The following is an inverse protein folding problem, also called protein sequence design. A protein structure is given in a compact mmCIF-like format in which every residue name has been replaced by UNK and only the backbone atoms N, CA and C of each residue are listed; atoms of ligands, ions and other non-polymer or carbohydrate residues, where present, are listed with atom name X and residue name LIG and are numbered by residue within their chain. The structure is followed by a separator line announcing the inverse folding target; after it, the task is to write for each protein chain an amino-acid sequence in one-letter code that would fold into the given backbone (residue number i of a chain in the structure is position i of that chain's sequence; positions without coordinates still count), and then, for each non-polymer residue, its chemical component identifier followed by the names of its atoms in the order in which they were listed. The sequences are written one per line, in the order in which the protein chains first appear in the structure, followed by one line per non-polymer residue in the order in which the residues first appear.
data_IF_704531009052
#
_entry.id   IF_704531009052
#
_cell.length_a   1.000
_cell.length_b   1.000
_cell.length_c   1.000
_cell.angle_alpha   90.00
_cell.angle_beta   90.00
_cell.angle_gamma   90.00
#
_symmetry.space_group_name_H-M   'P 1'
#
loop_
_entity.id
_entity.type
_entity.pdbx_description
1 polymer ?
#
# COMPACT_ATOMS: atom_id res chain seq x y z
N UNK A 1 33.89 9.18 3.17
CA UNK A 1 31.99 9.87 3.69
C UNK A 1 31.82 8.39 4.46
N UNK A 2 30.98 8.93 6.00
CA UNK A 2 30.74 8.56 6.96
C UNK A 2 29.32 7.98 6.86
N UNK A 3 28.55 6.95 7.13
CA UNK A 3 27.13 6.86 7.08
C UNK A 3 26.49 7.82 8.36
N UNK A 4 26.83 7.87 9.28
CA UNK A 4 26.61 9.21 10.09
C UNK A 4 26.24 10.80 9.39
N UNK A 5 27.40 10.79 8.98
CA UNK A 5 27.12 12.16 8.04
C UNK A 5 26.01 12.00 6.95
N UNK A 6 26.19 10.91 6.38
CA UNK A 6 24.90 10.56 5.68
C UNK A 6 23.14 10.65 6.10
N UNK A 7 23.38 9.82 6.98
CA UNK A 7 21.86 10.29 7.86
C UNK A 7 21.69 11.44 8.56
N UNK A 8 22.61 12.37 8.83
CA UNK A 8 22.33 13.82 9.14
C UNK A 8 21.86 14.52 8.20
N UNK A 9 22.32 14.46 7.03
CA UNK A 9 22.35 14.93 5.68
C UNK A 9 20.28 14.66 5.65
N UNK A 10 20.36 13.45 5.31
CA UNK A 10 18.90 13.52 5.55
C UNK A 10 17.48 13.46 6.18
N UNK A 11 18.57 13.74 7.77
CA UNK A 11 17.52 14.40 8.00
C UNK A 11 16.84 16.27 8.18
N UNK A 12 18.57 16.91 7.31
CA UNK A 12 18.03 17.67 7.44
C UNK A 12 17.43 18.20 6.05
N UNK A 13 17.35 16.88 4.73
CA UNK A 13 16.51 17.39 3.88
C UNK A 13 14.80 17.15 4.30
N UNK A 14 14.75 16.06 5.11
CA UNK A 14 13.27 16.34 5.34
C UNK A 14 12.86 17.44 6.41
N UNK A 15 13.44 17.81 7.24
CA UNK A 15 13.36 18.33 8.47
C UNK A 15 13.34 19.98 8.05
N UNK A 16 14.33 20.12 6.65
CA UNK A 16 14.61 21.92 6.31
C UNK A 16 15.54 22.50 7.09
N UNK A 17 15.67 21.95 8.13
CA UNK A 17 15.80 22.74 9.09
C UNK A 17 17.59 22.15 9.99
N UNK A 18 18.66 22.98 9.91
CA UNK A 18 19.85 22.59 10.68
C UNK A 18 19.73 22.09 12.10
N UNK A 19 18.71 23.60 12.71
CA UNK A 19 18.45 23.40 14.16
C UNK A 19 17.49 22.03 14.26
N UNK A 20 16.80 21.55 14.09
CA UNK A 20 15.55 21.16 14.39
C UNK A 20 16.40 19.54 14.15
N UNK A 21 17.01 19.18 13.33
CA UNK A 21 17.96 17.96 13.13
C UNK A 21 19.08 18.10 13.88
N UNK A 22 19.81 18.91 14.34
CA UNK A 22 20.56 18.42 15.59
C UNK A 22 19.66 18.14 17.31
N UNK A 23 18.19 19.08 17.49
CA UNK A 23 17.75 19.04 18.23
C UNK A 23 17.11 17.22 18.26
N UNK A 24 16.97 16.58 16.99
CA UNK A 24 16.44 15.37 17.16
C UNK A 24 17.56 14.43 16.86
N UNK A 25 18.28 14.34 16.52
CA UNK A 25 20.05 13.50 16.80
C UNK A 25 20.50 13.99 18.23
N UNK A 26 20.08 14.83 18.86
CA UNK A 26 21.16 14.99 20.13
C UNK A 26 22.00 16.16 20.10
N UNK A 27 22.20 16.53 18.96
CA UNK A 27 23.88 16.95 18.35
C UNK A 27 23.53 18.87 18.72
N UNK A 28 24.65 19.32 19.16
CA UNK A 28 24.75 20.74 18.63
C UNK A 28 24.73 21.34 16.98
N UNK A 29 24.04 22.46 16.92
CA UNK A 29 24.06 22.55 15.23
C UNK A 29 25.28 22.79 14.67
N UNK A 30 26.06 23.78 15.62
CA UNK A 30 28.04 23.58 15.00
C UNK A 30 28.04 22.27 14.42
N UNK A 31 27.66 21.22 15.13
CA UNK A 31 28.17 19.86 14.92
C UNK A 31 27.55 18.99 13.61
N UNK A 32 26.30 19.60 13.47
CA UNK A 32 25.59 19.35 12.23
C UNK A 32 25.78 20.29 11.38
N UNK A 33 25.92 21.12 11.29
CA UNK A 33 26.92 22.67 10.35
C UNK A 33 28.22 21.72 9.76
N UNK A 34 28.88 20.88 10.84
CA UNK A 34 30.47 20.85 10.43
C UNK A 34 29.98 19.44 9.72
N UNK A 35 29.38 18.88 10.48
CA UNK A 35 29.22 16.86 9.37
C UNK A 35 28.79 17.65 7.61
N UNK A 36 27.88 18.22 7.81
CA UNK A 36 27.46 18.73 6.15
C UNK A 36 28.57 19.71 6.10
N UNK A 37 29.37 20.68 5.93
CA UNK A 37 30.65 20.91 5.30
C UNK A 37 31.61 19.85 4.81
N UNK A 38 32.04 18.96 5.89
CA UNK A 38 32.63 17.75 5.62
C UNK A 38 32.35 16.71 4.46
N UNK A 39 31.06 16.50 4.34
CA UNK A 39 30.41 15.57 3.05
C UNK A 39 30.46 16.48 2.16
N UNK A 40 30.09 17.95 1.67
CA UNK A 40 30.29 18.41 0.56
C UNK A 40 31.37 18.65 0.10
N UNK A 41 32.55 18.98 1.27
CA UNK A 41 33.94 19.20 0.83
C UNK A 41 34.49 17.70 0.29
N UNK A 42 33.70 16.79 0.45
CA UNK A 42 34.30 15.21 -0.17
C UNK A 42 33.83 14.80 -1.21
N UNK A 43 32.22 15.41 -1.74
CA UNK A 43 31.42 15.21 -2.75
C UNK A 43 32.01 16.00 -3.80
N UNK A 44 32.69 17.90 -3.82
CA UNK A 44 33.17 18.59 -4.27
C UNK A 44 32.23 19.76 -4.77
N UNK A 45 30.79 19.63 -4.02
CA UNK A 45 29.81 20.60 -4.29
C UNK A 45 28.68 20.32 -3.41
N UNK A 46 28.34 22.04 -3.09
CA UNK A 46 27.23 22.21 -2.10
C UNK A 46 25.92 21.47 -2.14
N UNK A 47 25.77 20.70 -1.10
CA UNK A 47 24.32 19.91 -1.06
C UNK A 47 23.04 20.79 -1.21
N UNK A 48 23.51 21.94 0.22
CA UNK A 48 22.46 22.57 0.68
C UNK A 48 22.69 24.08 0.05
N UNK A 49 21.47 24.86 -0.34
CA UNK A 49 21.08 26.12 -0.44
C UNK A 49 20.87 26.91 0.94
N UNK A 50 21.47 27.89 1.39
CA UNK A 50 21.27 28.53 2.88
C UNK A 50 20.51 29.67 2.20
N UNK A 51 19.21 30.48 2.03
CA UNK A 51 19.00 31.59 2.00
C UNK A 51 18.13 32.15 3.01
N UNK A 52 18.82 32.94 3.99
CA UNK A 52 18.38 33.41 5.04
C UNK A 52 17.85 32.79 6.42
N UNK A 53 16.45 32.56 6.52
CA UNK A 53 16.29 30.95 7.66
C UNK A 53 15.95 29.59 6.57
N UNK A 54 15.85 29.74 5.38
CA UNK A 54 15.47 28.62 4.72
C UNK A 54 16.97 27.42 3.85
N UNK A 55 16.36 26.43 4.09
CA UNK A 55 17.29 25.60 3.86
C UNK A 55 16.42 24.25 2.79
N UNK A 56 17.41 24.75 1.68
CA UNK A 56 16.54 23.98 0.90
C UNK A 56 17.88 22.57 -0.35
N UNK A 57 17.69 21.93 -0.81
CA UNK A 57 18.60 21.03 -1.34
C UNK A 57 19.19 21.48 -3.07
N UNK A 58 20.45 21.69 -3.14
CA UNK A 58 20.74 21.81 -4.41
C UNK A 58 20.57 21.09 -5.34
N UNK A 59 20.45 21.33 -7.19
CA UNK A 59 20.81 20.27 -7.96
C UNK A 59 21.13 18.96 -7.56
N UNK A 60 22.56 19.16 -6.88
CA UNK A 60 23.50 17.96 -6.43
C UNK A 60 22.80 17.00 -5.12
N UNK A 61 22.43 17.97 -4.15
CA UNK A 61 22.10 17.83 -2.88
C UNK A 61 20.53 16.79 -3.69
N UNK A 62 19.93 17.05 -4.80
CA UNK A 62 18.42 16.25 -5.09
C UNK A 62 18.99 14.79 -5.85
N UNK A 63 19.72 15.24 -6.21
CA UNK A 63 20.77 13.79 -7.17
C UNK A 63 20.99 13.00 -5.85
N UNK A 64 22.29 13.39 -4.85
CA UNK A 64 22.59 12.48 -3.97
C UNK A 64 21.76 11.63 -2.63
N UNK A 65 20.38 13.08 -2.92
CA UNK A 65 19.24 12.06 -1.90
C UNK A 65 19.33 10.69 -1.90
N UNK A 66 19.05 10.68 -3.71
CA UNK A 66 18.45 9.53 -4.03
C UNK A 66 19.68 8.46 -3.41
N UNK A 67 21.10 8.22 -3.74
CA UNK A 67 22.13 7.79 -3.37
C UNK A 67 22.16 7.52 -1.85
N UNK A 68 21.91 8.93 -1.53
CA UNK A 68 21.96 8.45 0.47
C UNK A 68 21.13 8.00 1.07
N UNK A 69 19.76 7.64 0.51
CA UNK A 69 19.13 6.53 0.81
C UNK A 69 19.09 5.55 0.64
N UNK A 70 19.92 4.69 -0.53
CA UNK A 70 20.12 3.45 -1.06
C UNK A 70 21.45 2.86 -0.27
N UNK A 71 21.99 4.22 0.53
CA UNK A 71 23.57 3.74 1.02
C UNK A 71 23.26 3.17 2.60
N UNK A 72 22.07 3.99 3.07
CA UNK A 72 21.90 3.84 4.45
C UNK A 72 21.08 2.48 4.54
N UNK A 73 20.18 2.53 3.20
CA UNK A 73 19.28 0.84 2.98
C UNK A 73 20.23 -0.12 3.34
N UNK A 74 21.44 -0.05 2.04
CA UNK A 74 22.09 -0.89 2.09
C UNK A 74 22.98 -1.20 3.40
N UNK A 75 23.43 -0.04 4.62
CA UNK A 75 23.99 -0.37 5.57
C UNK A 75 23.76 -1.07 6.69
N UNK A 76 21.51 -0.83 6.48
CA UNK A 76 20.54 -1.83 7.64
C UNK A 76 20.75 -3.08 7.06
N UNK A 77 20.51 -3.21 5.49
CA UNK A 77 20.28 -4.61 5.48
C UNK A 77 21.39 -5.54 5.59
N UNK A 78 22.53 -4.94 5.84
CA UNK A 78 23.89 -5.54 6.01
C UNK A 78 24.07 -5.68 7.41
N UNK A 79 23.30 -4.99 8.30
CA UNK A 79 23.42 -5.01 9.87
C UNK A 79 22.35 -5.87 10.17
N UNK A 80 21.28 -6.11 9.74
CA UNK A 80 19.57 -6.26 9.78
C UNK A 80 20.28 -8.17 9.17
N UNK A 81 20.84 -8.75 8.41
CA UNK A 81 21.21 -9.68 8.32
C UNK A 81 22.00 -10.51 8.85
N UNK A 82 22.90 -9.56 9.61
CA UNK A 82 23.94 -10.14 10.89
C UNK A 82 23.72 -10.28 12.27
N UNK A 83 22.05 -9.77 12.22
CA UNK A 83 21.63 -9.75 13.54
C UNK A 83 20.00 -10.67 13.68
N UNK A 84 20.01 -11.69 14.64
CA UNK A 84 18.98 -12.44 14.50
C UNK A 84 17.34 -11.51 14.44
N UNK A 85 16.72 -11.82 13.64
CA UNK A 85 15.55 -11.60 13.79
C UNK A 85 14.52 -10.98 15.02
N UNK A 86 14.65 -11.71 16.28
CA UNK A 86 14.33 -11.65 17.42
C UNK A 86 14.57 -10.15 18.01
N UNK A 87 15.77 -9.09 17.68
CA UNK A 87 15.98 -8.15 17.83
C UNK A 87 15.16 -6.68 17.19
N UNK A 88 14.49 -7.07 16.01
CA UNK A 88 13.74 -5.63 15.39
C UNK A 88 12.42 -5.68 16.20
N UNK A 89 12.76 -4.38 16.78
CA UNK A 89 11.77 -3.39 17.85
C UNK A 89 11.17 -2.10 16.92
N UNK A 90 10.36 -1.99 18.11
CA UNK A 90 9.18 -0.61 17.55
C UNK A 90 8.48 -0.94 17.08
N UNK A 91 7.18 0.35 16.11
CA UNK A 91 5.78 -0.40 15.73
C UNK A 91 5.82 0.12 14.34
N UNK A 92 5.17 -0.76 13.71
CA UNK A 92 4.47 -0.69 12.53
C UNK A 92 3.55 -0.06 12.17
N UNK A 93 3.11 0.86 11.97
CA UNK A 93 1.51 1.71 10.84
C UNK A 93 1.51 1.02 9.77
N UNK A 94 0.91 0.46 9.48
CA UNK A 94 0.16 0.34 8.28
C UNK A 94 -1.21 0.48 7.90
N UNK A 95 -1.79 1.06 6.86
CA UNK A 95 -2.87 1.27 6.58
C UNK A 95 -3.27 0.29 5.47
N UNK A 96 -4.37 -0.19 5.36
CA UNK A 96 -4.86 -1.57 4.57
C UNK A 96 -6.39 -1.30 3.92
N UNK A 97 -6.76 -1.16 2.50
CA UNK A 97 -8.01 -1.64 2.24
C UNK A 97 -8.47 -2.93 3.15
N UNK A 98 -9.70 -3.04 3.51
CA UNK A 98 -10.62 -3.91 3.95
C UNK A 98 -10.69 -5.50 3.53
N UNK A 99 -10.66 -5.24 2.02
CA UNK A 99 -10.64 -6.91 1.42
C UNK A 99 -8.74 -7.40 1.52
N UNK A 100 -8.03 -6.61 1.74
CA UNK A 100 -6.81 -6.87 1.88
C UNK A 100 -6.82 -7.46 3.57
N UNK A 101 -7.12 -6.69 4.13
CA UNK A 101 -7.23 -6.80 5.60
C UNK A 101 -7.94 -8.34 5.77
N UNK A 102 -9.23 -8.72 5.58
CA UNK A 102 -9.81 -9.91 5.83
C UNK A 102 -9.65 -11.34 4.84
N UNK A 103 -8.60 -11.14 3.91
CA UNK A 103 -7.97 -12.28 3.11
C UNK A 103 -6.46 -12.47 3.49
N UNK A 104 -5.68 -11.21 3.29
CA UNK A 104 -3.92 -11.72 3.10
C UNK A 104 -3.58 -11.53 4.38
N UNK A 105 -3.82 -10.63 5.49
CA UNK A 105 -3.82 -10.20 6.67
C UNK A 105 -3.64 -11.23 7.71
N UNK A 106 -3.96 -12.07 8.06
CA UNK A 106 -4.09 -13.35 9.55
C UNK A 106 -2.74 -13.94 8.89
N UNK A 107 -2.68 -14.30 7.89
CA UNK A 107 -1.47 -15.51 7.10
C UNK A 107 -0.30 -14.33 6.78
N UNK A 108 -0.58 -13.03 6.80
CA UNK A 108 0.92 -12.32 6.43
C UNK A 108 1.79 -11.88 8.36
N UNK A 109 0.53 -11.52 9.11
CA UNK A 109 0.86 -11.36 10.42
C UNK A 109 1.40 -12.57 10.98
N UNK A 110 0.60 -13.54 11.15
CA UNK A 110 1.22 -14.56 11.88
C UNK A 110 2.73 -14.95 11.39
N UNK A 111 3.00 -15.12 10.01
CA UNK A 111 4.88 -14.81 9.58
C UNK A 111 5.60 -13.39 10.25
N UNK A 112 4.87 -12.56 10.24
CA UNK A 112 5.49 -11.21 10.68
C UNK A 112 5.29 -10.92 11.98
N UNK A 113 5.06 -11.51 13.05
CA UNK A 113 5.26 -12.10 14.32
C UNK A 113 6.02 -13.34 14.13
N UNK A 114 6.09 -14.34 13.53
CA UNK A 114 6.87 -15.33 14.41
C UNK A 114 8.71 -14.67 14.00
N UNK A 115 8.74 -13.65 12.94
CA UNK A 115 10.25 -13.05 12.75
C UNK A 115 10.28 -11.77 13.67
N UNK A 116 9.66 -11.32 14.04
CA UNK A 116 9.40 -9.68 14.81
C UNK A 116 8.45 -9.95 15.87
N UNK A 117 8.72 -10.58 17.00
CA UNK A 117 7.52 -10.86 18.05
C UNK A 117 7.88 -9.61 18.92
N UNK A 118 8.35 -8.48 18.85
CA UNK A 118 8.90 -7.60 19.72
C UNK A 118 8.61 -6.38 19.07
N UNK A 119 7.99 -6.43 17.53
CA UNK A 119 7.89 -4.99 17.14
C UNK A 119 5.81 -4.90 17.25
N UNK A 120 5.59 -3.72 17.82
CA UNK A 120 4.12 -2.93 18.31
C UNK A 120 3.65 -3.19 16.69
N UNK A 121 2.26 -3.50 16.27
CA UNK A 121 1.61 -3.60 14.98
C UNK A 121 0.10 -2.32 15.14
N UNK A 122 0.21 -1.65 14.63
CA UNK A 122 -1.07 -0.24 14.15
C UNK A 122 -1.46 -0.64 12.64
N UNK A 123 -2.46 -0.78 12.71
CA UNK A 123 -3.67 -1.54 11.80
C UNK A 123 -4.82 -0.72 11.31
N UNK A 124 -4.49 0.16 10.47
CA UNK A 124 -6.17 0.83 9.98
C UNK A 124 -6.53 0.90 8.62
N UNK A 125 -7.99 0.90 8.61
CA UNK A 125 -8.66 0.37 7.20
C UNK A 125 -9.29 1.60 6.96
N UNK A 126 -9.00 1.74 5.59
CA UNK A 126 -9.38 3.22 5.15
C UNK A 126 -9.93 3.03 3.83
N UNK A 127 -10.51 3.85 3.05
CA UNK A 127 -10.17 4.09 2.11
C UNK A 127 -8.88 4.96 1.29
N UNK A 128 -8.67 4.37 -0.42
CA UNK A 128 -6.94 4.55 -0.77
C UNK A 128 -6.83 5.68 -0.74
N UNK A 129 -7.64 6.73 -1.27
CA UNK A 129 -7.23 8.56 -0.31
C UNK A 129 -7.34 8.94 0.83
N UNK A 130 -7.78 8.11 1.48
CA UNK A 130 -7.46 8.29 3.56
C UNK A 130 -6.32 7.41 3.45
N UNK A 131 -5.86 6.56 2.93
CA UNK A 131 -4.84 6.20 3.02
C UNK A 131 -3.46 6.82 3.05
N UNK A 132 -3.91 7.45 1.21
CA UNK A 132 -2.70 8.31 0.69
C UNK A 132 -2.31 9.54 1.15
N UNK A 133 -3.52 10.14 2.33
CA UNK A 133 -3.19 11.25 3.02
C UNK A 133 -2.56 11.04 4.38
N UNK A 134 -3.27 9.49 5.29
CA UNK A 134 -2.61 8.99 5.79
C UNK A 134 -0.56 8.84 6.07
N UNK A 135 -0.38 8.49 5.08
CA UNK A 135 0.84 8.08 4.24
C UNK A 135 1.46 9.38 4.65
N UNK A 136 0.96 10.66 3.62
CA UNK A 136 1.69 11.86 3.82
C UNK A 136 2.18 12.68 4.38
N UNK A 137 0.81 12.38 5.44
CA UNK A 137 1.25 13.04 6.86
C UNK A 137 2.20 12.81 7.89
N UNK A 138 2.84 11.05 7.48
CA UNK A 138 3.44 10.58 8.38
C UNK A 138 3.05 9.43 9.65
N UNK A 139 1.63 9.57 9.37
CA UNK A 139 0.90 9.05 10.43
C UNK A 139 0.92 7.17 10.41
N UNK A 140 1.18 7.32 9.11
CA UNK A 140 1.29 5.12 8.87
C UNK A 140 2.90 5.45 7.82
N UNK A 141 3.34 3.79 7.57
CA UNK A 141 4.36 3.85 7.73
C UNK A 141 4.69 2.98 6.21
N UNK A 142 2.94 2.32 6.01
CA UNK A 142 2.93 1.46 4.79
C UNK A 142 1.83 1.74 4.43
N UNK A 143 1.00 1.53 3.02
CA UNK A 143 -0.09 1.62 2.67
C UNK A 143 -0.11 0.39 1.78
N UNK A 144 -1.01 -0.59 2.14
CA UNK A 144 -1.57 -1.94 1.15
C UNK A 144 -3.13 -2.10 0.87
N UNK A 145 -3.32 -1.27 -0.44
CA UNK A 145 -4.23 -0.95 -0.98
C UNK A 145 -4.55 -2.13 -2.35
N UNK A 146 -6.05 -2.00 -3.11
CA UNK A 146 -5.89 -2.83 -3.83
C UNK A 146 -6.74 -1.49 -5.04
N UNK A 147 -6.35 -1.21 -6.11
CA UNK A 147 -6.84 -0.03 -6.83
C UNK A 147 -6.28 0.24 -8.46
N UNK A 148 -6.52 0.75 -8.98
CA UNK A 148 -6.02 1.13 -10.34
C UNK A 148 -4.72 0.96 -9.73
N UNK A 149 -3.62 1.30 -11.29
CA UNK A 149 -2.12 1.51 -10.84
C UNK A 149 -2.03 2.75 -10.25
N UNK A 150 -1.67 3.12 -9.12
CA UNK A 150 -1.16 4.77 -8.81
C UNK A 150 0.27 4.67 -8.81
N UNK A 151 0.53 6.00 -9.93
CA UNK A 151 1.12 6.67 -10.49
C UNK A 151 1.79 7.79 -9.62
N UNK A 152 2.09 8.31 -8.29
CA UNK A 152 2.42 9.12 -7.77
C UNK A 152 4.26 9.52 -7.54
N UNK A 153 4.49 11.10 -8.29
CA UNK A 153 6.16 10.68 -7.73
C UNK A 153 6.59 10.65 -6.32
N UNK A 154 5.69 10.81 -5.27
CA UNK A 154 5.60 10.64 -3.89
C UNK A 154 5.57 9.41 -3.05
N UNK A 155 4.90 8.46 -4.15
CA UNK A 155 5.59 7.01 -3.61
C UNK A 155 6.26 6.37 -4.07
N UNK A 156 6.83 5.10 -3.51
CA UNK A 156 7.55 3.86 -3.45
C UNK A 156 6.97 2.42 -3.91
N UNK A 157 6.63 2.07 -4.82
CA UNK A 157 5.75 1.04 -5.31
C UNK A 157 6.73 -0.37 -4.70
N UNK A 158 6.68 -0.92 -3.68
CA UNK A 158 7.31 -2.06 -2.96
C UNK A 158 6.66 -3.32 -3.32
N UNK A 159 5.67 -3.98 -4.13
CA UNK A 159 5.16 -4.73 -4.36
C UNK A 159 3.99 -3.96 -5.04
N UNK A 160 3.79 -4.78 -6.09
CA UNK A 160 2.09 -5.01 -7.04
C UNK A 160 1.84 -6.48 -7.30
N UNK A 161 0.79 -6.49 -7.78
CA UNK A 161 -0.14 -8.07 -8.02
C UNK A 161 -1.50 -7.76 -8.70
N UNK A 162 -1.31 -8.19 -9.82
CA UNK A 162 -2.67 -7.71 -10.28
C UNK A 162 -3.72 -8.74 -10.10
N UNK A 163 -5.13 -8.61 -10.07
CA UNK A 163 -6.17 -8.97 -9.20
C UNK A 163 -7.35 -8.69 -9.72
N UNK A 164 -8.24 -9.33 -10.69
CA UNK A 164 -8.87 -9.40 -10.94
C UNK A 164 -10.16 -9.13 -10.59
N UNK A 165 -11.63 -8.49 -10.98
CA UNK A 165 -12.59 -8.95 -9.75
C UNK A 165 -14.13 -9.12 -10.91
N UNK A 166 -14.84 -9.91 -9.98
CA UNK A 166 -15.43 -10.58 -10.94
C UNK A 166 -16.79 -10.39 -10.50
N UNK A 167 -17.90 -10.81 -11.41
CA UNK A 167 -19.21 -10.68 -10.65
C UNK A 167 -19.49 -12.37 -10.51
N UNK A 168 -20.17 -11.85 -9.55
CA UNK A 168 -20.65 -13.39 -8.60
C UNK A 168 -21.99 -13.72 -8.25
N UNK A 169 -22.22 -14.79 -8.29
CA UNK A 169 -23.69 -15.57 -8.12
C UNK A 169 -24.12 -16.66 -7.14
N UNK A 170 -25.20 -16.67 -6.36
CA UNK A 170 -25.18 -18.37 -6.32
C UNK A 170 -25.48 -19.33 -7.29
N UNK A 171 -24.95 -20.66 -7.02
CA UNK A 171 -24.42 -21.63 -7.87
C UNK A 171 -25.86 -22.12 -8.73
N UNK A 172 -27.29 -21.39 -7.94
CA UNK A 172 -28.63 -21.83 -8.54
C UNK A 172 -29.42 -20.34 -9.11
N UNK A 173 -28.65 -19.23 -9.16
CA UNK A 173 -28.84 -18.47 -9.90
C UNK A 173 -29.49 -18.93 -11.49
N UNK A 174 -30.27 -17.93 -12.05
CA UNK A 174 -30.60 -18.05 -13.41
C UNK A 174 -29.71 -17.81 -14.09
N UNK A 175 -28.78 -16.70 -13.69
CA UNK A 175 -27.64 -16.03 -14.77
C UNK A 175 -25.96 -17.00 -14.81
N UNK A 176 -25.68 -17.68 -13.92
CA UNK A 176 -25.01 -18.92 -13.33
C UNK A 176 -25.03 -19.85 -14.41
N UNK A 177 -25.80 -20.16 -15.41
CA UNK A 177 -26.33 -20.87 -15.98
C UNK A 177 -25.80 -20.49 -17.64
N UNK A 178 -25.57 -19.23 -17.93
CA UNK A 178 -25.06 -18.56 -18.82
C UNK A 178 -23.96 -18.33 -19.35
N UNK A 179 -23.31 -18.75 -20.58
CA UNK A 179 -22.23 -18.95 -21.07
C UNK A 179 -21.43 -17.56 -21.10
N UNK A 180 -22.66 -16.76 -21.69
CA UNK A 180 -21.94 -15.13 -21.32
C UNK A 180 -23.10 -14.06 -20.95
N UNK A 181 -23.19 -13.28 -20.39
CA UNK A 181 -24.01 -12.00 -20.34
C UNK A 181 -23.97 -10.96 -20.92
N UNK A 182 -25.15 -10.24 -21.68
CA UNK A 182 -25.16 -9.13 -21.85
C UNK A 182 -24.88 -8.10 -20.91
N UNK A 183 -24.42 -6.91 -20.66
CA UNK A 183 -24.09 -6.08 -19.46
C UNK A 183 -25.87 -5.72 -19.57
N UNK A 184 -26.58 -5.05 -20.13
CA UNK A 184 -27.76 -4.44 -20.17
C UNK A 184 -28.92 -5.35 -18.67
N UNK A 185 -28.66 -6.67 -19.07
CA UNK A 185 -29.45 -7.42 -17.92
C UNK A 185 -29.11 -7.07 -16.61
N UNK A 186 -27.90 -6.75 -16.21
CA UNK A 186 -27.18 -6.47 -14.75
C UNK A 186 -28.05 -5.18 -14.17
N UNK A 187 -28.44 -4.08 -14.38
CA UNK A 187 -29.23 -3.32 -13.94
C UNK A 187 -30.65 -3.96 -13.41
N UNK A 188 -30.95 -4.95 -13.62
CA UNK A 188 -32.73 -5.59 -13.30
C UNK A 188 -31.82 -6.36 -12.24
N UNK A 189 -31.32 -6.68 -12.02
CA UNK A 189 -30.82 -7.46 -11.27
C UNK A 189 -30.69 -7.15 -9.41
N UNK A 190 -31.03 -7.85 -8.33
CA UNK A 190 -30.80 -7.59 -7.18
C UNK A 190 -29.15 -7.69 -6.59
N UNK A 191 -28.57 -6.44 -6.44
CA UNK A 191 -27.21 -6.61 -6.14
C UNK A 191 -27.01 -5.69 -4.66
N UNK A 192 -25.95 -6.55 -4.37
CA UNK A 192 -24.48 -6.00 -2.72
C UNK A 192 -23.67 -5.52 -3.15
N UNK A 193 -23.41 -4.24 -3.19
CA UNK A 193 -21.96 -3.81 -3.50
C UNK A 193 -21.44 -2.89 -2.55
N UNK A 194 -20.16 -2.96 -2.49
CA UNK A 194 -19.32 -1.90 -1.68
C UNK A 194 -20.01 -0.63 -1.73
N UNK A 195 -19.34 0.43 -0.42
CA UNK A 195 -19.62 1.97 -0.66
C UNK A 195 -19.50 2.11 -2.06
N UNK A 196 -20.11 3.60 -2.22
CA UNK A 196 -19.21 4.12 -3.32
C UNK A 196 -17.93 4.98 -2.53
N UNK A 197 -17.15 5.46 -3.74
CA UNK A 197 -15.35 5.70 -3.35
C UNK A 197 -14.51 4.42 -2.99
N UNK A 198 -15.36 3.43 -2.75
CA UNK A 198 -14.65 2.20 -2.80
C UNK A 198 -13.59 1.95 -4.46
N UNK A 199 -12.26 1.18 -4.55
CA UNK A 199 -11.76 1.31 -5.53
C UNK A 199 -12.50 0.45 -7.06
N UNK A 200 -12.68 -0.74 -6.81
CA UNK A 200 -13.14 -1.76 -7.51
C UNK A 200 -14.80 -1.63 -7.58
N UNK A 201 -15.62 -0.51 -6.54
CA UNK A 201 -16.72 -0.05 -7.09
C UNK A 201 -17.13 1.19 -8.19
N UNK A 202 -16.01 1.93 -7.94
CA UNK A 202 -16.11 3.35 -8.78
C UNK A 202 -15.17 2.82 -10.20
N UNK A 203 -14.60 1.26 -10.54
CA UNK A 203 -14.52 0.88 -11.61
C UNK A 203 -15.82 0.55 -12.30
N UNK A 204 -16.32 -0.25 -11.09
CA UNK A 204 -17.67 -1.19 -11.61
C UNK A 204 -18.64 -0.02 -12.23
N UNK A 205 -18.68 1.18 -11.64
CA UNK A 205 -19.79 2.40 -11.85
C UNK A 205 -19.10 3.08 -13.62
N UNK A 206 -18.20 3.41 -13.28
CA UNK A 206 -17.62 3.65 -14.78
C UNK A 206 -17.83 3.04 -15.35
N UNK A 207 -17.77 1.38 -15.55
CA UNK A 207 -17.75 0.32 -16.59
C UNK A 207 -19.22 0.56 -17.28
N UNK A 208 -19.80 0.77 -16.09
CA UNK A 208 -21.71 0.51 -16.59
C UNK A 208 -22.02 1.97 -17.44
N UNK A 209 -21.25 3.12 -16.62
CA UNK A 209 -22.08 4.53 -16.89
C UNK A 209 -21.37 4.49 -18.91
N UNK A 210 -20.16 3.81 -18.96
CA UNK A 210 -19.68 4.30 -20.46
C UNK A 210 -20.66 3.69 -21.38
N UNK A 211 -21.72 2.25 -21.02
CA UNK A 211 -22.39 2.18 -21.60
C UNK A 211 -23.79 2.50 -21.82
N UNK A 212 -23.87 3.50 -20.70
CA UNK A 212 -24.89 4.71 -20.59
C UNK A 212 -26.26 3.97 -19.71
N UNK A 213 -25.46 2.52 -18.53
CA UNK A 213 -26.35 1.81 -17.07
C UNK A 213 -25.58 2.49 -16.33
N UNK A 214 -26.50 1.80 -15.11
CA UNK A 214 -26.22 2.35 -13.81
C UNK A 214 -27.01 0.62 -12.69
N UNK A 215 -26.44 0.48 -12.36
CA UNK A 215 -26.47 -0.64 -11.04
C UNK A 215 -27.01 0.05 -9.95
N UNK A 216 -28.10 -0.16 -9.01
CA UNK A 216 -28.62 0.27 -8.18
C UNK A 216 -28.60 -0.19 -7.44
N UNK A 217 -27.71 -1.10 -6.24
CA UNK A 217 -27.67 -2.24 -5.32
C UNK A 217 -28.95 -2.05 -4.10
N UNK A 218 -29.41 -2.69 -3.87
CA UNK A 218 -30.35 -2.65 -2.77
C UNK A 218 -29.68 -2.84 -1.17
N UNK A 219 -28.60 -3.26 -1.58
CA UNK A 219 -27.51 -2.89 -0.05
C UNK A 219 -26.04 -2.39 -0.31
N UNK A 220 -25.70 -1.70 0.02
CA UNK A 220 -24.17 -1.09 0.25
C UNK A 220 -23.64 -1.56 1.69
N UNK A 221 -22.42 -2.20 1.89
CA UNK A 221 -21.64 -2.68 2.54
C UNK A 221 -20.06 -2.64 2.54
N UNK A 222 -19.74 -2.03 2.84
CA UNK A 222 -17.76 -1.56 3.33
C UNK A 222 -17.14 -2.60 3.34
N UNK A 223 -17.65 -3.86 3.71
CA UNK A 223 -17.12 -5.32 4.18
C UNK A 223 -17.32 -6.66 3.10
N UNK A 224 -16.12 -6.48 2.14
CA UNK A 224 -16.15 -7.64 0.96
C UNK A 224 -16.68 -9.15 1.50
N UNK A 225 -15.83 -9.19 2.62
CA UNK A 225 -16.34 -10.43 2.68
C UNK A 225 -17.65 -10.54 3.74
N UNK A 226 -17.88 -9.88 4.12
CA UNK A 226 -19.50 -10.33 4.31
C UNK A 226 -20.72 -10.20 3.19
N UNK A 227 -20.27 -9.19 2.44
CA UNK A 227 -21.00 -9.22 0.93
C UNK A 227 -20.65 -10.81 0.46
N UNK A 228 -19.84 -11.31 0.21
CA UNK A 228 -19.28 -13.01 -0.07
C UNK A 228 -20.33 -13.79 0.52
N UNK A 229 -20.28 -13.66 2.20
CA UNK A 229 -21.28 -14.75 2.21
C UNK A 229 -22.53 -14.49 2.37
N UNK A 230 -22.90 -13.02 1.83
CA UNK A 230 -24.71 -12.69 1.98
C UNK A 230 -24.98 -13.52 0.05
N UNK A 231 -23.91 -13.15 -0.79
CA UNK A 231 -24.20 -13.83 -1.60
C UNK A 231 -24.20 -15.40 -1.86
N UNK A 232 -23.56 -16.00 -1.00
CA UNK A 232 -23.76 -17.57 -0.71
C UNK A 232 -25.35 -18.08 -0.06
N UNK A 233 -25.55 -16.95 0.64
CA UNK A 233 -26.72 -16.94 1.38
C UNK A 233 -28.19 -16.93 0.47
N UNK A 234 -28.02 -16.38 -0.64
CA UNK A 234 -28.94 -16.18 -1.65
C UNK A 234 -29.18 -14.80 -2.37
N UNK A 235 -28.31 -13.89 -1.10
CA UNK A 235 -28.92 -12.65 -1.23
C UNK A 235 -28.97 -11.52 -2.35
N UNK A 236 -28.52 -12.00 -3.52
CA UNK A 236 -28.57 -11.57 -4.66
C UNK A 236 -27.09 -11.38 -5.17
N UNK A 237 -26.64 -10.67 -6.52
CA UNK A 237 -25.00 -10.94 -7.08
C UNK A 237 -24.25 -10.09 -6.04
N UNK A 238 -22.82 -9.70 -6.59
CA UNK A 238 -21.86 -9.04 -6.56
C UNK A 238 -20.88 -8.76 -7.02
N UNK A 239 -20.18 -7.74 -7.25
CA UNK A 239 -18.86 -7.52 -7.81
C UNK A 239 -17.66 -7.63 -6.96
N UNK A 240 -16.88 -8.53 -6.92
CA UNK A 240 -15.73 -8.84 -5.65
C UNK A 240 -14.38 -9.06 -6.28
N UNK A 241 -13.62 -8.68 -5.96
CA UNK A 241 -11.92 -9.34 -6.24
C UNK A 241 -12.39 -11.13 -5.91
N UNK A 242 -11.38 -11.70 -6.97
CA UNK A 242 -11.61 -12.77 -7.06
C UNK A 242 -10.78 -13.68 -5.88
N UNK A 243 -9.60 -12.85 -5.11
CA UNK A 243 -8.95 -13.37 -4.48
C UNK A 243 -10.07 -13.46 -2.84
N UNK A 244 -11.38 -12.89 -2.51
CA UNK A 244 -11.96 -12.75 -1.45
C UNK A 244 -12.82 -14.13 -1.97
N UNK A 245 -13.55 -14.45 -2.89
CA UNK A 245 -14.27 -14.79 -3.76
C UNK A 245 -13.57 -16.77 -3.82
N UNK A 246 -12.74 -16.70 -4.28
CA UNK A 246 -11.74 -17.89 -4.51
C UNK A 246 -11.96 -19.24 -4.13
N UNK A 247 -11.98 -19.25 -2.35
CA UNK A 247 -12.45 -20.39 -1.85
C UNK A 247 -13.81 -20.72 -2.30
N UNK A 248 -14.85 -20.08 -1.77
CA UNK A 248 -16.59 -19.91 -2.95
C UNK A 248 -16.33 -20.64 -3.79
N UNK A 249 -15.49 -20.28 -4.60
CA UNK A 249 -15.54 -20.56 -6.38
C UNK A 249 -15.23 -22.28 -6.67
N UNK A 250 -14.48 -22.20 -5.55
CA UNK A 250 -13.46 -23.23 -5.68
C UNK A 250 -14.26 -24.43 -5.31
N UNK A 251 -14.90 -24.24 -3.99
CA UNK A 251 -15.96 -25.22 -3.57
C UNK A 251 -17.36 -25.17 -4.18
N UNK A 252 -17.91 -24.63 -5.23
CA UNK A 252 -19.12 -24.45 -5.89
C UNK A 252 -20.38 -23.71 -5.15
N UNK A 253 -19.88 -23.10 -4.04
CA UNK A 253 -20.77 -22.38 -3.09
C UNK A 253 -21.04 -20.83 -3.62
N UNK A 254 -19.93 -20.70 -4.86
CA UNK A 254 -20.37 -19.32 -5.42
C UNK A 254 -19.88 -19.73 -7.22
N UNK A 255 -20.87 -19.41 -8.42
CA UNK A 255 -20.38 -18.80 -9.15
C UNK A 255 -20.23 -17.70 -9.82
N UNK A 256 -19.31 -17.81 -10.77
CA UNK A 256 -18.76 -16.50 -11.28
C UNK A 256 -19.68 -15.83 -12.83
N UNK A 257 -20.28 -14.82 -12.78
CA UNK A 257 -20.48 -15.00 -14.10
C UNK A 257 -19.33 -14.17 -14.93
N UNK A 258 -19.74 -14.61 -16.44
CA UNK A 258 -19.31 -14.02 -17.63
C UNK A 258 -19.79 -12.95 -17.95
N UNK A 259 -18.90 -11.77 -17.68
CA UNK A 259 -19.95 -10.65 -18.56
C UNK A 259 -18.75 -10.01 -19.49
N UNK A 260 -18.49 -10.24 -20.91
CA UNK A 260 -17.36 -9.62 -21.26
C UNK A 260 -16.95 -8.78 -21.51
N UNK A 261 -18.14 -7.75 -21.51
CA UNK A 261 -18.24 -6.53 -21.66
C UNK A 261 -18.12 -5.25 -20.23
N UNK A 262 -17.69 -6.05 -19.55
CA UNK A 262 -16.99 -5.62 -17.72
C UNK A 262 -15.91 -6.10 -17.21
N UNK A 263 -14.79 -6.37 -17.68
CA UNK A 263 -13.57 -6.80 -16.85
C UNK A 263 -12.77 -6.04 -16.54
N UNK A 264 -12.78 -5.80 -14.99
CA UNK A 264 -12.48 -5.17 -14.35
C UNK A 264 -10.62 -6.04 -13.98
N UNK A 265 -9.75 -5.17 -13.71
CA UNK A 265 -8.27 -5.38 -13.12
C UNK A 265 -7.96 -4.13 -12.40
N UNK A 266 -7.73 -4.84 -10.88
CA UNK A 266 -7.42 -4.05 -10.30
C UNK A 266 -5.88 -4.60 -9.50
N UNK A 267 -5.17 -3.77 -9.02
CA UNK A 267 -3.64 -3.69 -8.46
C UNK A 267 -3.65 -3.90 -7.32
N UNK A 268 -3.19 -4.91 -6.57
CA UNK A 268 -2.89 -4.90 -4.74
C UNK A 268 -1.37 -4.47 -4.84
N UNK A 269 -1.08 -3.37 -4.41
CA UNK A 269 -0.23 -2.53 -4.05
C UNK A 269 0.32 -1.89 -3.17
N UNK A 270 1.36 -2.55 -2.53
CA UNK A 270 2.49 -1.77 -1.05
C UNK A 270 3.29 -0.74 -1.55
N UNK A 271 3.24 0.27 -0.81
CA UNK A 271 3.41 1.26 -0.67
C UNK A 271 4.27 1.77 0.92
N UNK A 272 5.34 2.66 0.20
CA UNK A 272 5.91 3.69 1.21
C UNK A 272 6.19 5.00 0.45
N UNK A 273 5.98 6.02 1.47
CA UNK A 273 6.27 7.44 0.91
C UNK A 273 7.87 7.68 0.51
N UNK A 274 8.35 8.45 -0.41
CA UNK A 274 9.32 8.40 -0.81
C UNK A 274 10.61 8.73 0.05
N UNK A 275 10.20 9.66 0.93
CA UNK A 275 10.91 10.66 1.78
C UNK A 275 11.23 9.72 3.40
N UNK A 276 10.38 8.63 3.25
CA UNK A 276 9.92 7.79 4.19
C UNK A 276 12.16 6.83 4.18
N UNK A 277 12.28 6.92 5.72
CA UNK A 277 13.14 5.41 6.13
C UNK A 277 12.68 4.33 6.05
N UNK A 278 12.85 3.75 5.39
CA UNK A 278 12.47 2.13 5.63
C UNK A 278 13.34 1.46 6.58
N UNK A 279 12.68 1.22 7.92
CA UNK A 279 12.91 0.83 8.75
C UNK A 279 13.16 -0.84 8.27
N UNK A 280 14.40 -1.53 9.60
CA UNK A 280 14.25 -3.29 9.41
C UNK A 280 12.57 -3.62 9.61
N UNK A 281 11.75 -3.36 10.16
CA UNK A 281 10.39 -3.51 10.75
C UNK A 281 9.90 -3.79 9.52
N UNK A 282 9.58 -2.52 8.56
CA UNK A 282 8.99 -2.34 7.23
C UNK A 282 9.71 -3.23 6.21
N UNK A 283 11.20 -3.12 5.62
CA UNK A 283 11.86 -3.97 5.41
C UNK A 283 11.45 -6.02 5.09
N UNK A 284 11.16 -6.52 6.66
CA UNK A 284 10.50 -7.46 7.04
C UNK A 284 9.14 -7.83 6.56
N UNK A 285 8.31 -6.48 6.74
CA UNK A 285 6.93 -6.72 6.02
C UNK A 285 7.10 -6.65 4.35
N UNK A 286 7.55 -5.84 3.68
CA UNK A 286 7.51 -5.99 2.33
C UNK A 286 7.95 -7.26 1.83
N UNK A 287 9.32 -7.71 2.42
CA UNK A 287 9.61 -8.82 1.99
C UNK A 287 8.35 -10.63 1.98
N UNK A 288 8.06 -10.41 2.90
CA UNK A 288 6.70 -11.01 3.48
C UNK A 288 5.61 -10.85 2.53
N UNK A 289 5.18 -9.75 2.13
CA UNK A 289 4.33 -9.23 1.06
C UNK A 289 4.58 -9.63 -0.45
N UNK A 290 5.67 -9.35 -1.04
CA UNK A 290 6.76 -9.85 -2.31
C UNK A 290 6.87 -11.72 -2.13
N UNK A 291 6.84 -12.28 -1.18
CA UNK A 291 7.25 -13.42 -0.96
C UNK A 291 5.74 -14.20 -1.35
N UNK A 292 4.54 -13.67 -0.86
CA UNK A 292 2.81 -14.06 -1.00
C UNK A 292 2.80 -13.55 -2.83
N UNK A 293 3.06 -12.57 -2.84
CA UNK A 293 2.40 -12.46 -4.16
C UNK A 293 3.15 -13.17 -4.96
N UNK A 294 4.59 -14.22 -4.82
CA UNK A 294 5.00 -15.22 -5.78
C UNK A 294 4.44 -16.85 -5.73
N UNK A 295 3.38 -16.73 -5.13
CA UNK A 295 3.20 -18.27 -4.68
C UNK A 295 1.29 -18.19 -5.46
N UNK A 296 1.18 -18.41 -6.58
CA UNK A 296 -0.21 -18.55 -7.18
C UNK A 296 -0.53 -19.54 -6.86
#
# INVERSE_FOLDING_TARGET
MELRTVNTFLHIAELHSFSRTARQLGYSQSAVSSQIAQLEAELGTPLFDRVGKTVRLTDAGQTFLGYARTLLETAQQAQAALQPAQQVRGSLRIALADSVCSTFLPGLLQRYHARCPQVELVLHTASTDEMLQLLSTNQVDLVYTLDQPLLQPALVLAADVPEPVCFIAPPQHPLAQESALPLDILPRQEFLLTERGMSYRDALDQCMAAHGLAIHPYLELGSAALLCQMVEQGMGLSFLPEYIVRSALAEGRLARLNVPDCTVMMHRQLFHHRDKWVTPQMNVFIELVRQGAQIK
#
